data_IF_241603662647
#
_entry.id   IF_241603662647
#
_cell.length_a   1.000
_cell.length_b   1.000
_cell.length_c   1.000
_cell.angle_alpha   90.00
_cell.angle_beta   90.00
_cell.angle_gamma   90.00
#
_symmetry.space_group_name_H-M   'P 1'
#
loop_
_entity.id
_entity.type
_entity.pdbx_description
1 polymer ?
#
# COMPACT_ATOMS: atom_id res chain seq x y z
N UNK A 1 10.99 -0.83 80.51
CA UNK A 1 10.19 -1.45 79.40
C UNK A 1 10.09 -0.84 78.47
N UNK A 2 10.78 -0.79 76.71
CA UNK A 2 10.51 0.12 76.01
C UNK A 2 9.53 -0.45 75.08
N UNK A 3 8.27 -0.12 74.53
CA UNK A 3 7.36 -0.44 73.51
C UNK A 3 8.12 0.04 72.23
N UNK A 4 8.24 -1.38 71.37
CA UNK A 4 8.43 -0.69 70.26
C UNK A 4 7.64 -0.41 68.92
N UNK A 5 6.76 0.42 68.59
CA UNK A 5 5.87 0.62 67.51
C UNK A 5 6.18 0.42 66.04
N UNK A 6 5.96 -0.90 65.42
CA UNK A 6 6.56 -1.59 64.41
C UNK A 6 5.12 -0.85 63.33
N UNK A 7 5.98 0.15 62.53
CA UNK A 7 4.48 0.99 61.30
C UNK A 7 4.90 0.37 59.94
N UNK A 8 4.27 0.31 59.56
CA UNK A 8 3.95 -0.94 58.25
C UNK A 8 3.80 -0.05 57.36
N UNK A 9 4.61 0.22 56.34
CA UNK A 9 4.96 1.13 55.15
C UNK A 9 3.72 0.40 54.27
N UNK A 10 2.75 0.69 53.45
CA UNK A 10 2.40 0.49 52.61
C UNK A 10 2.89 0.82 51.40
N UNK A 11 3.33 -0.30 50.25
CA UNK A 11 4.40 0.07 49.00
C UNK A 11 3.08 0.37 47.94
N UNK A 12 2.47 1.01 47.60
CA UNK A 12 1.48 1.08 46.06
C UNK A 12 2.42 1.12 45.14
N UNK A 13 2.50 0.15 44.21
CA UNK A 13 3.24 -0.14 42.56
C UNK A 13 2.21 0.29 41.86
N UNK A 14 2.16 1.60 41.17
CA UNK A 14 1.52 2.12 40.57
C UNK A 14 1.75 1.41 38.68
N UNK A 15 1.68 0.66 38.53
CA UNK A 15 1.83 -0.29 37.40
C UNK A 15 1.39 0.95 36.00
N UNK A 16 2.84 1.60 35.20
CA UNK A 16 2.79 1.86 34.26
C UNK A 16 2.22 1.44 33.34
N UNK A 17 1.45 1.65 32.34
CA UNK A 17 0.82 0.96 31.36
C UNK A 17 1.24 1.53 30.41
N UNK A 18 2.43 1.14 29.79
CA UNK A 18 3.14 1.68 27.91
C UNK A 18 2.06 1.31 27.12
N UNK A 19 1.54 2.11 26.69
CA UNK A 19 0.67 2.05 25.63
C UNK A 19 1.52 2.46 24.12
N UNK A 20 2.25 0.93 23.74
CA UNK A 20 2.70 1.10 22.06
C UNK A 20 2.24 2.04 21.23
N UNK A 21 2.64 2.82 20.77
CA UNK A 21 1.80 3.46 20.11
C UNK A 21 2.06 2.99 18.87
N UNK A 22 0.69 2.60 18.31
CA UNK A 22 0.58 2.08 16.75
C UNK A 22 1.14 2.82 15.97
N UNK A 23 2.19 2.37 14.80
CA UNK A 23 1.84 3.23 13.88
C UNK A 23 0.54 3.53 13.07
N UNK A 24 0.52 4.69 12.66
CA UNK A 24 -0.54 5.18 11.75
C UNK A 24 -0.50 3.75 10.16
N UNK A 25 -1.67 3.41 10.42
CA UNK A 25 -1.79 2.56 8.96
C UNK A 25 -1.96 3.48 7.85
N UNK A 26 -0.89 3.34 6.58
CA UNK A 26 -0.80 4.23 5.63
C UNK A 26 -0.12 2.79 4.52
N UNK A 27 -0.92 3.42 3.64
CA UNK A 27 -0.26 2.72 2.05
C UNK A 27 0.42 3.67 1.35
N UNK A 28 1.61 3.55 0.94
CA UNK A 28 2.48 3.52 0.41
C UNK A 28 2.62 3.27 -1.07
N UNK A 29 2.46 3.87 -2.09
CA UNK A 29 2.93 3.41 -3.42
C UNK A 29 3.58 4.23 -4.20
N UNK A 30 4.52 3.54 -5.13
CA UNK A 30 5.75 4.08 -5.78
C UNK A 30 5.99 3.35 -7.09
N UNK A 31 6.75 4.07 -8.16
CA UNK A 31 6.60 3.35 -9.21
C UNK A 31 8.30 2.97 -9.16
N UNK A 32 8.68 1.82 -9.87
CA UNK A 32 10.30 0.97 -10.14
C UNK A 32 10.90 2.57 -11.09
N UNK A 33 11.98 2.48 -10.72
CA UNK A 33 12.70 3.05 -12.34
C UNK A 33 12.08 2.67 -13.88
N UNK A 34 12.39 3.80 -14.49
CA UNK A 34 12.00 3.63 -15.74
C UNK A 34 12.26 2.21 -16.61
N UNK A 35 11.68 1.68 -16.98
CA UNK A 35 11.97 0.50 -17.88
C UNK A 35 12.01 -0.62 -17.14
N UNK A 36 11.60 -0.45 -15.88
CA UNK A 36 11.70 -2.18 -14.88
C UNK A 36 10.04 -2.33 -15.07
N UNK A 37 10.33 -3.77 -15.76
CA UNK A 37 8.70 -4.18 -15.95
C UNK A 37 8.11 -5.43 -14.49
N UNK A 38 8.42 -5.44 -13.85
CA UNK A 38 9.11 -6.16 -12.61
C UNK A 38 9.43 -5.21 -11.23
N UNK A 39 8.57 -5.87 -10.63
CA UNK A 39 8.86 -5.35 -8.77
C UNK A 39 10.21 -5.50 -8.12
N UNK A 40 10.86 -4.97 -7.94
CA UNK A 40 12.18 -5.32 -7.05
C UNK A 40 11.90 -5.83 -5.70
N UNK A 41 10.26 -6.23 -5.18
CA UNK A 41 10.34 -6.87 -3.99
C UNK A 41 10.41 -7.76 -4.25
N UNK A 42 11.24 -8.24 -2.95
CA UNK A 42 11.99 -10.16 -2.51
C UNK A 42 10.51 -10.67 -1.81
N UNK A 43 10.27 -11.75 -1.76
CA UNK A 43 9.61 -12.99 -1.08
C UNK A 43 8.78 -12.34 -1.97
N UNK A 44 8.22 -12.35 -3.39
CA UNK A 44 7.18 -11.93 -4.05
C UNK A 44 6.73 -13.30 -4.57
N UNK A 45 5.21 -13.43 -5.15
CA UNK A 45 4.64 -14.12 -6.08
C UNK A 45 4.45 -13.69 -7.26
N UNK A 46 4.73 -14.33 -8.43
CA UNK A 46 4.13 -13.35 -9.88
C UNK A 46 3.19 -13.96 -10.64
N UNK A 47 2.60 -13.03 -11.46
CA UNK A 47 1.32 -14.03 -12.60
C UNK A 47 1.73 -12.55 -13.30
N UNK A 48 2.13 -13.89 -14.61
CA UNK A 48 1.94 -13.22 -15.50
C UNK A 48 0.61 -13.99 -16.50
N UNK A 49 0.13 -13.77 -17.93
CA UNK A 49 -0.89 -13.85 -18.48
C UNK A 49 -0.36 -14.73 -20.29
N UNK A 50 0.89 -14.79 -19.88
CA UNK A 50 1.59 -15.50 -21.03
C UNK A 50 1.19 -17.63 -21.04
N UNK A 51 0.79 -17.76 -19.97
CA UNK A 51 -0.07 -19.17 -20.05
C UNK A 51 -1.08 -19.42 -20.39
N UNK A 52 -1.96 -17.95 -20.89
CA UNK A 52 -3.09 -18.01 -20.89
C UNK A 52 -3.41 -17.87 -22.49
N UNK A 53 -4.50 -18.23 -23.13
CA UNK A 53 -5.01 -17.90 -24.35
C UNK A 53 -5.13 -16.66 -24.55
N UNK A 54 -4.88 -15.68 -25.27
CA UNK A 54 -5.48 -14.47 -26.07
C UNK A 54 -7.55 -14.60 -25.54
N UNK A 55 -8.26 -13.92 -25.41
CA UNK A 55 -10.39 -13.94 -24.66
C UNK A 55 -10.78 -13.95 -23.47
N UNK A 56 -11.81 -13.93 -23.45
CA UNK A 56 -12.09 -14.20 -22.06
C UNK A 56 -12.17 -15.86 -21.08
N UNK A 57 -11.99 -15.18 -19.94
CA UNK A 57 -11.66 -16.14 -18.83
C UNK A 57 -12.97 -15.57 -17.90
N UNK A 58 -12.82 -16.64 -16.98
CA UNK A 58 -13.40 -16.66 -15.76
C UNK A 58 -12.83 -17.79 -14.55
N UNK A 59 -12.82 -16.98 -13.43
CA UNK A 59 -12.42 -17.93 -12.59
C UNK A 59 -10.97 -18.44 -12.79
N UNK A 60 -10.30 -17.82 -13.40
CA UNK A 60 -8.70 -17.82 -12.92
C UNK A 60 -7.69 -17.33 -11.99
N UNK A 61 -7.56 -18.87 -11.32
CA UNK A 61 -6.50 -18.95 -10.67
C UNK A 61 -5.01 -18.34 -10.55
N UNK A 62 -4.76 -17.79 -9.62
CA UNK A 62 -3.53 -17.42 -9.33
C UNK A 62 -2.62 -18.67 -7.69
N UNK A 63 -2.22 -19.66 -8.11
CA UNK A 63 -1.70 -20.15 -7.38
C UNK A 63 -1.07 -20.13 -6.11
N UNK A 64 -2.09 -20.15 -4.90
CA UNK A 64 -1.26 -19.76 -3.50
C UNK A 64 -1.69 -18.68 -3.27
N UNK A 65 -2.26 -17.33 -4.51
CA UNK A 65 -2.29 -15.93 -3.98
C UNK A 65 -3.73 -15.56 -3.81
N UNK A 66 -4.57 -16.24 -4.85
CA UNK A 66 -6.32 -16.05 -5.34
C UNK A 66 -6.73 -16.32 -6.25
N UNK A 67 -8.01 -15.78 -6.94
CA UNK A 67 -8.57 -16.13 -7.65
C UNK A 67 -9.18 -14.48 -8.36
N UNK A 68 -9.00 -14.82 -10.19
CA UNK A 68 -9.57 -13.48 -10.55
C UNK A 68 -11.58 -14.12 -11.01
N UNK A 69 -12.18 -13.45 -10.57
CA UNK A 69 -13.39 -13.33 -11.52
C UNK A 69 -13.60 -13.53 -12.61
N UNK A 70 -12.84 -12.68 -13.53
CA UNK A 70 -13.04 -12.74 -14.74
C UNK A 70 -11.40 -12.16 -15.84
N UNK A 71 -10.90 -12.30 -16.49
CA UNK A 71 -9.94 -11.44 -17.23
C UNK A 71 -10.35 -11.35 -18.57
N UNK A 72 -9.88 -10.54 -19.33
CA UNK A 72 -9.66 -10.13 -20.53
C UNK A 72 -8.28 -10.25 -21.34
N UNK A 73 -7.39 -11.24 -22.02
CA UNK A 73 -6.62 -11.26 -22.38
C UNK A 73 -6.09 -11.00 -23.48
N UNK A 74 -5.53 -10.34 -23.81
CA UNK A 74 -4.92 -9.72 -25.31
C UNK A 74 -3.29 -9.90 -25.64
N UNK A 75 -3.25 -10.35 -26.86
CA UNK A 75 -1.28 -11.09 -27.28
C UNK A 75 -1.25 -9.33 -27.42
N UNK A 76 -0.14 -8.65 -26.64
CA UNK A 76 0.92 -7.91 -27.26
C UNK A 76 0.81 -6.90 -28.33
N UNK A 77 0.73 -5.70 -28.58
CA UNK A 77 0.69 -4.70 -28.97
C UNK A 77 1.07 -3.29 -28.38
N UNK A 78 0.62 -2.48 -29.39
CA UNK A 78 1.02 -0.83 -28.24
C UNK A 78 0.44 -0.44 -27.13
N UNK A 79 -0.46 -0.97 -26.78
CA UNK A 79 -1.29 -0.51 -25.51
C UNK A 79 -0.59 -1.46 -24.12
N UNK A 80 0.19 -2.46 -25.09
CA UNK A 80 0.20 -3.99 -23.37
C UNK A 80 1.59 -4.56 -24.15
N UNK A 81 1.95 -5.68 -23.63
CA UNK A 81 2.92 -6.78 -23.70
C UNK A 81 4.38 -6.24 -23.33
N UNK A 82 4.67 -5.91 -22.46
CA UNK A 82 6.00 -5.39 -21.22
C UNK A 82 6.73 -7.36 -21.30
N UNK A 83 7.45 -7.39 -22.23
CA UNK A 83 8.87 -7.96 -22.20
C UNK A 83 7.96 -8.98 -23.16
N UNK A 84 7.18 -8.60 -24.68
CA UNK A 84 6.73 -9.37 -25.69
C UNK A 84 5.57 -10.56 -24.92
N UNK A 85 4.68 -10.19 -23.39
CA UNK A 85 3.83 -10.94 -22.78
C UNK A 85 2.42 -10.35 -23.71
N UNK A 86 1.29 -11.45 -23.19
CA UNK A 86 -0.09 -11.11 -22.95
C UNK A 86 -0.41 -10.40 -22.10
N UNK A 87 -1.50 -9.48 -21.79
CA UNK A 87 -1.42 -8.50 -21.16
C UNK A 87 -3.00 -8.96 -20.70
N UNK A 88 -3.75 -8.19 -19.49
CA UNK A 88 -5.05 -8.06 -19.32
C UNK A 88 -5.65 -6.69 -19.61
N UNK A 89 -6.90 -6.46 -20.35
CA UNK A 89 -7.44 -5.62 -20.02
C UNK A 89 -8.56 -5.04 -19.57
N UNK A 90 -8.84 -4.12 -19.01
CA UNK A 90 -10.20 -3.65 -18.87
C UNK A 90 -10.83 -2.51 -19.06
N UNK A 91 -11.93 -2.77 -19.85
CA UNK A 91 -12.88 -0.83 -20.36
C UNK A 91 -14.07 -1.56 -20.57
N UNK A 92 -14.89 -0.29 -21.17
CA UNK A 92 -15.97 -0.07 -20.72
C UNK A 92 -16.69 -1.23 -21.88
N UNK A 93 -15.88 -1.10 -22.93
CA UNK A 93 -16.79 -1.69 -24.36
C UNK A 93 -16.67 -3.42 -24.26
N UNK A 94 -15.86 -3.75 -23.23
CA UNK A 94 -15.58 -5.71 -23.13
C UNK A 94 -15.56 -6.00 -22.04
N UNK A 95 -14.99 -5.75 -20.76
CA UNK A 95 -15.06 -5.82 -19.47
C UNK A 95 -14.43 -4.46 -18.31
N UNK A 96 -15.91 -4.27 -18.13
CA UNK A 96 -15.15 -2.66 -17.45
C UNK A 96 -14.25 -3.02 -16.02
N UNK A 97 -14.96 -4.46 -15.12
CA UNK A 97 -14.42 -4.35 -14.15
C UNK A 97 -14.02 -5.97 -13.79
N UNK A 98 -12.32 -6.48 -13.19
CA UNK A 98 -12.23 -7.24 -12.54
C UNK A 98 -11.91 -7.58 -11.58
N UNK A 99 -12.15 -8.19 -10.74
CA UNK A 99 -11.90 -8.67 -9.07
C UNK A 99 -11.20 -9.67 -8.94
N UNK A 100 -9.69 -9.24 -8.22
CA UNK A 100 -8.68 -10.54 -7.75
C UNK A 100 -9.34 -10.75 -6.22
N UNK A 101 -9.71 -11.77 -6.31
CA UNK A 101 -10.35 -12.39 -4.25
C UNK A 101 -9.21 -13.03 -3.85
N UNK A 102 -8.22 -12.37 -2.76
CA UNK A 102 -7.09 -13.23 -2.30
C UNK A 102 -7.21 -14.31 -0.90
N UNK A 103 -6.63 -15.09 -1.42
CA UNK A 103 -6.26 -16.41 -0.17
C UNK A 103 -5.91 -16.00 1.55
N UNK A 104 -7.03 -15.02 2.17
CA UNK A 104 -6.46 -14.14 3.20
C UNK A 104 -5.78 -12.66 3.17
N UNK A 105 -5.21 -12.55 4.28
CA UNK A 105 -4.74 -11.11 4.09
C UNK A 105 -3.45 -11.14 3.75
N UNK A 106 -2.83 -9.77 2.86
CA UNK A 106 -2.06 -9.66 1.78
C UNK A 106 -1.65 -8.01 2.16
N UNK A 107 -0.56 -7.84 2.19
CA UNK A 107 0.52 -6.38 2.41
C UNK A 107 1.49 -5.94 1.27
N UNK A 108 1.32 -6.47 0.40
CA UNK A 108 1.79 -5.89 -0.99
C UNK A 108 1.28 -6.74 -1.98
N UNK A 109 1.60 -5.69 -3.03
CA UNK A 109 1.22 -6.10 -4.81
C UNK A 109 1.63 -4.98 -5.48
N UNK A 110 1.97 -5.69 -6.31
CA UNK A 110 2.60 -4.92 -7.58
C UNK A 110 1.88 -5.32 -9.07
N UNK A 111 1.92 -4.51 -9.99
CA UNK A 111 1.66 -4.39 -11.36
C UNK A 111 2.27 -3.45 -12.35
N UNK A 112 2.22 -4.32 -13.33
CA UNK A 112 2.64 -3.22 -14.41
C UNK A 112 1.63 -2.65 -15.25
N UNK A 113 1.57 -1.19 -15.33
CA UNK A 113 0.84 -0.27 -15.81
C UNK A 113 0.84 0.02 -17.58
N UNK A 114 0.58 -0.14 -18.08
CA UNK A 114 0.79 0.20 -19.17
C UNK A 114 -0.56 1.19 -19.98
N UNK A 115 0.11 2.09 -20.49
CA UNK A 115 -0.18 3.42 -20.83
C UNK A 115 -1.53 3.89 -19.72
N UNK A 116 -0.99 4.20 -18.90
CA UNK A 116 -1.98 4.94 -17.66
C UNK A 116 -2.68 5.91 -17.80
N UNK A 117 -4.22 6.66 -17.40
CA UNK A 117 -4.81 7.16 -17.77
C UNK A 117 -5.69 7.52 -16.74
N UNK A 118 -6.44 8.38 -16.31
CA UNK A 118 -7.08 8.86 -15.18
C UNK A 118 -8.67 7.88 -15.25
N UNK A 119 -8.95 7.26 -15.98
CA UNK A 119 -10.11 6.31 -16.21
C UNK A 119 -9.71 5.02 -15.50
N UNK A 120 -8.73 4.80 -15.46
CA UNK A 120 -7.65 3.21 -14.82
C UNK A 120 -7.66 3.72 -13.30
N UNK A 121 -8.52 2.34 -12.53
CA UNK A 121 -8.90 2.91 -11.01
C UNK A 121 -8.60 1.55 -11.13
N UNK A 122 -7.55 1.20 -9.57
CA UNK A 122 -7.25 -0.11 -8.65
C UNK A 122 -7.86 0.28 -7.26
N UNK A 123 -8.59 -0.20 -6.79
CA UNK A 123 -8.95 -0.05 -5.71
C UNK A 123 -8.94 -2.06 -4.76
N UNK A 124 -7.90 -1.47 -3.58
CA UNK A 124 -7.77 -2.50 -2.38
C UNK A 124 -9.30 -2.23 -1.57
N UNK A 125 -9.60 -3.47 -0.61
CA UNK A 125 -10.40 -3.84 0.20
C UNK A 125 -10.14 -4.73 1.75
N UNK A 126 -10.42 -3.94 2.50
CA UNK A 126 -10.50 -5.08 3.60
C UNK A 126 -11.63 -6.25 4.12
N UNK A 127 -12.31 -7.19 3.59
CA UNK A 127 -13.54 -7.40 2.89
C UNK A 127 -14.54 -6.33 2.99
N UNK A 128 -15.37 -5.69 2.92
CA UNK A 128 -16.40 -4.67 2.34
C UNK A 128 -15.78 -3.37 2.50
N UNK A 129 -14.91 -3.05 3.25
CA UNK A 129 -14.02 -1.73 3.69
C UNK A 129 -13.14 -1.28 2.66
N UNK A 130 -13.26 -0.53 2.09
CA UNK A 130 -12.06 0.05 0.93
C UNK A 130 -11.40 0.61 1.91
N UNK A 131 -9.58 0.01 1.68
CA UNK A 131 -8.57 0.58 2.04
C UNK A 131 -7.60 1.57 1.63
N UNK A 132 -7.56 1.63 0.23
CA UNK A 132 -6.83 2.27 -1.04
C UNK A 132 -7.41 2.43 -2.21
N UNK A 133 -7.66 3.29 -2.67
CA UNK A 133 -8.20 3.34 -4.09
C UNK A 133 -6.96 4.12 -4.81
N UNK A 134 -6.69 3.81 -5.97
CA UNK A 134 -5.59 4.76 -7.19
C UNK A 134 -6.28 5.06 -8.42
N UNK A 135 -5.89 6.16 -8.65
CA UNK A 135 -6.13 6.59 -10.37
C UNK A 135 -4.55 6.93 -10.97
N UNK A 136 -4.66 7.11 -12.21
CA UNK A 136 -3.38 7.90 -12.77
C UNK A 136 -3.37 9.29 -12.22
N UNK A 137 -4.08 10.41 -12.08
CA UNK A 137 -4.45 11.24 -11.31
C UNK A 137 -3.67 11.87 -9.97
N UNK A 138 -4.28 10.23 -9.20
CA UNK A 138 -3.44 10.32 -7.90
C UNK A 138 -2.10 9.69 -7.33
N UNK A 139 -1.77 8.60 -8.24
CA UNK A 139 -0.28 8.29 -7.90
C UNK A 139 0.80 8.21 -9.49
N UNK A 140 -0.03 8.02 -10.14
CA UNK A 140 0.81 8.53 -11.96
C UNK A 140 1.17 10.15 -12.27
N UNK A 141 0.32 11.13 -11.68
CA UNK A 141 0.59 12.00 -12.05
C UNK A 141 2.31 12.62 -11.89
N UNK A 142 2.89 12.03 -10.78
CA UNK A 142 4.23 12.30 -10.60
C UNK A 142 5.35 11.52 -11.62
N UNK A 143 4.93 10.59 -11.61
CA UNK A 143 5.18 9.57 -12.75
C UNK A 143 5.35 9.74 -14.63
N UNK A 144 3.95 10.59 -14.72
CA UNK A 144 3.87 10.98 -15.86
C UNK A 144 4.31 12.37 -16.41
N UNK A 145 4.75 12.83 -15.08
CA UNK A 145 5.29 14.21 -15.48
C UNK A 145 7.48 13.97 -16.00
N UNK A 146 7.70 12.84 -15.56
CA UNK A 146 8.99 12.31 -16.02
C UNK A 146 9.00 11.96 -17.65
N UNK A 147 9.83 12.20 -18.36
CA UNK A 147 9.65 11.83 -19.74
C UNK A 147 10.02 10.22 -20.05
N UNK A 148 11.24 9.77 -18.56
CA UNK A 148 11.49 8.46 -19.01
C UNK A 148 9.98 7.42 -19.00
N UNK A 149 9.73 7.70 -18.40
CA UNK A 149 8.20 6.92 -18.38
C UNK A 149 7.02 6.80 -19.28
N UNK A 150 7.27 7.67 -20.54
CA UNK A 150 6.64 7.38 -21.64
C UNK A 150 6.63 6.84 -22.59
N UNK A 151 5.65 5.99 -23.25
CA UNK A 151 5.77 5.37 -24.31
C UNK A 151 6.21 4.07 -24.06
N UNK A 152 5.82 2.87 -24.89
CA UNK A 152 5.92 1.75 -24.51
C UNK A 152 7.25 0.90 -24.46
N UNK A 153 8.17 0.80 -23.28
CA UNK A 153 9.97 0.74 -23.01
C UNK A 153 10.02 -0.64 -23.65
N UNK A 154 9.26 -1.83 -24.57
CA UNK A 154 9.26 -2.72 -24.86
C UNK A 154 9.91 -2.69 -25.76
N UNK A 155 10.89 -3.44 -26.26
CA UNK A 155 11.85 -3.95 -27.43
C UNK A 155 11.00 -4.41 -28.52
N UNK A 156 11.52 -3.73 -29.91
CA UNK A 156 10.47 -4.28 -31.04
C UNK A 156 9.68 -3.72 -31.74
N UNK A 157 8.97 -3.99 -32.29
CA UNK A 157 7.63 -3.02 -33.37
C UNK A 157 7.10 -2.31 -32.52
N UNK A 158 7.04 -2.29 -30.86
CA UNK A 158 6.23 -1.43 -30.22
C UNK A 158 6.46 -0.19 -29.60
N UNK A 159 8.18 -0.26 -29.41
CA UNK A 159 8.84 0.52 -28.72
C UNK A 159 8.80 2.11 -29.01
N UNK A 160 8.69 2.85 -28.08
CA UNK A 160 8.17 4.62 -27.76
C UNK A 160 6.92 4.57 -28.69
N UNK A 161 5.79 3.28 -28.82
CA UNK A 161 4.83 3.87 -28.66
C UNK A 161 4.12 4.13 -28.01
N UNK A 162 2.55 5.14 -28.00
CA UNK A 162 1.89 5.62 -27.36
C UNK A 162 2.72 6.57 -26.46
N UNK A 163 3.82 7.47 -26.88
CA UNK A 163 4.51 8.34 -25.81
C UNK A 163 3.99 9.57 -25.16
N UNK A 164 2.73 9.47 -24.83
CA UNK A 164 1.46 10.65 -24.50
C UNK A 164 1.50 9.72 -23.35
N UNK A 165 1.52 8.50 -22.96
CA UNK A 165 0.72 8.14 -21.78
C UNK A 165 1.94 7.25 -20.95
N UNK A 166 1.67 7.51 -19.28
CA UNK A 166 3.03 6.52 -18.52
C UNK A 166 3.00 5.38 -18.44
N UNK A 167 4.21 4.52 -18.57
CA UNK A 167 4.30 2.98 -18.78
C UNK A 167 5.22 2.55 -17.52
N UNK A 168 4.84 2.25 -16.25
CA UNK A 168 5.70 1.71 -15.25
C UNK A 168 5.08 0.98 -14.09
N UNK A 169 6.05 0.02 -13.71
CA UNK A 169 5.65 -1.31 -12.54
C UNK A 169 5.50 -0.42 -11.39
N UNK A 170 4.25 -0.53 -10.79
CA UNK A 170 3.85 0.01 -9.09
C UNK A 170 3.76 -1.23 -8.10
N UNK A 171 4.41 -0.41 -6.95
CA UNK A 171 4.36 -1.40 -6.06
C UNK A 171 3.45 -0.33 -5.46
N UNK A 172 2.72 -1.17 -4.48
CA UNK A 172 1.50 -0.86 -3.17
C UNK A 172 2.19 -1.55 -2.32
N UNK A 173 2.07 -0.92 -1.05
CA UNK A 173 2.52 -1.50 0.62
C UNK A 173 1.82 -0.92 1.60
N UNK A 174 1.16 -1.94 2.28
CA UNK A 174 0.05 -1.69 3.53
C UNK A 174 1.35 -1.97 4.59
N UNK A 175 1.59 -0.85 5.57
CA UNK A 175 2.34 -0.52 6.33
C UNK A 175 1.54 -0.51 7.99
N UNK A 176 2.17 -0.27 8.97
CA UNK A 176 1.27 -0.17 10.44
C UNK A 176 0.07 -1.90 10.51
N UNK A 177 0.41 -2.61 9.81
CA UNK A 177 -0.68 -3.57 9.57
C UNK A 177 -1.70 -3.78 8.75
N UNK A 178 -1.57 -2.18 7.76
CA UNK A 178 -2.58 -2.87 6.72
C UNK A 178 -2.27 -3.73 5.90
N UNK A 179 -3.69 -4.36 5.57
CA UNK A 179 -3.94 -5.13 4.93
C UNK A 179 -4.78 -4.97 3.89
N UNK A 180 -4.93 -6.15 2.92
CA UNK A 180 -5.86 -6.35 1.87
C UNK A 180 -6.72 -7.83 1.92
N UNK A 181 -7.76 -8.32 1.06
CA UNK A 181 -7.79 -9.30 0.75
C UNK A 181 -8.90 -9.22 -0.36
N UNK A 182 -9.17 -8.32 -0.91
CA UNK A 182 -9.77 -7.92 -2.28
C UNK A 182 -9.32 -6.66 -3.29
N UNK A 183 -9.43 -7.24 -4.58
CA UNK A 183 -8.22 -6.26 -5.30
C UNK A 183 -9.35 -5.90 -6.85
N UNK A 184 -9.80 -4.98 -7.39
CA UNK A 184 -10.86 -4.66 -8.24
C UNK A 184 -9.91 -3.82 -9.52
N UNK A 185 -10.24 -3.55 -10.43
CA UNK A 185 -9.14 -3.23 -11.35
C UNK A 185 -10.60 -2.95 -12.13
N UNK A 186 -10.47 -1.28 -12.74
CA UNK A 186 -11.96 -1.10 -13.63
C UNK A 186 -11.35 -0.23 -14.35
N UNK A 187 -11.83 0.09 -15.73
CA UNK A 187 -12.02 0.98 -16.76
C UNK A 187 -13.75 1.45 -17.10
N UNK A 188 -14.57 2.51 -16.68
CA UNK A 188 -15.33 2.93 -17.07
C UNK A 188 -15.80 3.79 -17.99
N UNK A 189 -14.66 4.34 -18.78
CA UNK A 189 -14.39 5.13 -20.31
C UNK A 189 -14.44 4.30 -21.40
N UNK A 190 -13.94 4.87 -22.36
CA UNK A 190 -13.65 4.26 -23.77
C UNK A 190 -12.45 4.13 -23.72
N UNK A 191 -11.35 4.17 -23.31
CA UNK A 191 -10.07 3.57 -22.83
C UNK A 191 -9.74 2.04 -22.31
N UNK A 192 -8.80 1.83 -21.89
CA UNK A 192 -8.51 0.58 -21.35
C UNK A 192 -7.63 0.53 -19.64
N UNK A 193 -7.72 -0.49 -19.36
CA UNK A 193 -6.66 -0.59 -17.90
C UNK A 193 -5.91 -1.72 -18.54
N UNK A 194 -4.60 -1.54 -19.41
CA UNK A 194 -3.69 -2.59 -19.48
C UNK A 194 -2.70 -2.97 -18.61
N UNK A 195 -2.42 -4.28 -18.04
CA UNK A 195 -1.70 -4.72 -17.47
C UNK A 195 -0.78 -6.07 -17.37
N UNK A 196 0.19 -5.81 -17.17
CA UNK A 196 1.02 -7.10 -18.23
C UNK A 196 1.41 -8.51 -17.12
N UNK A 197 1.74 -8.31 -15.91
CA UNK A 197 1.67 -9.08 -14.82
C UNK A 197 1.40 -8.27 -13.17
N UNK A 198 1.63 -8.69 -12.66
CA UNK A 198 1.05 -9.16 -11.20
C UNK A 198 2.04 -9.22 -10.13
N UNK A 199 2.30 -8.72 -9.05
CA UNK A 199 3.05 -9.31 -7.94
C UNK A 199 2.37 -9.18 -6.59
N UNK A 200 2.51 -10.17 -6.11
CA UNK A 200 1.69 -10.34 -4.54
C UNK A 200 2.94 -10.68 -3.51
N UNK A 201 2.63 -10.27 -2.19
CA UNK A 201 2.85 -10.57 -1.00
C UNK A 201 1.95 -10.77 0.33
N UNK A 202 1.86 -11.73 0.93
CA UNK A 202 1.30 -12.12 2.00
C UNK A 202 2.09 -11.23 2.78
N UNK A 203 3.74 -11.21 3.69
CA UNK A 203 4.55 -10.77 4.31
C UNK A 203 4.00 -9.22 3.90
N UNK A 204 3.70 -8.29 4.88
CA UNK A 204 3.66 -6.99 5.35
C UNK A 204 4.86 -6.09 4.95
N UNK A 205 5.91 -4.93 4.54
CA UNK A 205 6.55 -4.82 4.07
C UNK A 205 7.21 -4.21 5.28
N UNK A 206 8.84 -3.99 5.23
CA UNK A 206 9.85 -4.59 6.39
C UNK A 206 9.81 -4.95 7.21
N UNK A 207 9.54 -6.48 6.47
CA UNK A 207 9.86 -8.05 7.21
C UNK A 207 10.83 -8.65 6.56
N UNK A 208 10.88 -8.13 5.01
CA UNK A 208 12.58 -8.62 4.49
C UNK A 208 13.82 -7.69 5.40
N UNK A 209 15.56 -8.45 4.87
CA UNK A 209 16.43 -7.54 5.31
C UNK A 209 16.48 -6.67 4.38
N UNK A 210 16.55 -5.39 4.75
CA UNK A 210 16.71 -4.04 3.92
C UNK A 210 15.80 -3.31 2.91
N UNK A 211 14.52 -3.79 3.75
CA UNK A 211 13.45 -3.03 3.56
C UNK A 211 13.04 -1.87 4.18
N UNK A 212 13.12 -0.66 4.11
CA UNK A 212 13.05 0.63 4.94
C UNK A 212 12.77 1.66 3.86
N UNK A 213 11.18 2.37 4.39
CA UNK A 213 10.56 3.22 4.07
C UNK A 213 11.38 4.12 3.70
N UNK A 214 11.72 4.95 4.58
CA UNK A 214 12.99 5.88 3.87
C UNK A 214 13.95 5.97 3.03
N UNK A 215 14.00 4.48 2.46
CA UNK A 215 14.83 4.01 1.52
C UNK A 215 14.19 3.63 -0.26
N UNK A 216 12.75 4.11 0.08
CA UNK A 216 11.93 3.87 -0.97
C UNK A 216 12.65 5.25 -2.36
N UNK A 217 11.76 4.76 -3.50
CA UNK A 217 12.04 5.74 -4.72
C UNK A 217 11.50 6.78 -4.71
N UNK A 218 12.37 8.25 -4.93
CA UNK A 218 11.67 9.41 -4.59
C UNK A 218 10.25 10.33 -5.51
N UNK A 219 9.44 8.98 -5.83
CA UNK A 219 8.51 8.80 -6.78
C UNK A 219 7.35 8.38 -5.95
N UNK A 220 7.93 7.84 -4.85
CA UNK A 220 7.16 7.28 -3.70
C UNK A 220 5.57 8.50 -2.76
N UNK A 221 4.74 7.68 -2.62
CA UNK A 221 3.46 8.49 -2.20
C UNK A 221 2.60 7.96 -0.92
N UNK A 222 2.71 8.88 0.20
CA UNK A 222 1.92 8.15 0.77
C UNK A 222 0.50 8.57 1.33
N UNK A 223 -0.30 7.37 1.28
CA UNK A 223 -1.96 7.80 1.61
C UNK A 223 -2.82 7.14 2.91
N UNK A 224 -3.53 8.24 3.20
CA UNK A 224 -4.30 7.21 4.60
C UNK A 224 -5.52 7.51 3.86
N UNK A 225 -6.43 5.79 3.77
CA UNK A 225 -7.58 5.79 3.08
C UNK A 225 -7.67 6.55 1.94
N UNK A 226 -6.62 6.09 0.92
CA UNK A 226 -6.78 6.52 0.15
C UNK A 226 -6.15 7.82 -0.60
N UNK A 227 -6.24 8.95 0.88
CA UNK A 227 -6.25 10.23 0.51
C UNK A 227 -4.59 10.38 0.29
N UNK A 228 -4.08 10.96 -0.32
CA UNK A 228 -2.72 11.42 -0.42
C UNK A 228 -2.50 12.34 0.97
N UNK A 229 -0.86 11.59 1.33
CA UNK A 229 -0.72 12.57 2.24
C UNK A 229 0.50 13.73 1.64
N UNK A 230 0.10 15.28 1.51
CA UNK A 230 0.97 15.88 0.77
C UNK A 230 1.70 16.31 1.96
N UNK A 231 3.08 16.31 1.52
CA UNK A 231 4.03 16.59 2.57
C UNK A 231 4.44 17.83 3.39
N UNK A 232 3.53 18.39 4.22
CA UNK A 232 3.46 18.81 5.16
C UNK A 232 2.78 18.13 6.64
N UNK A 233 3.60 17.15 7.66
CA UNK A 233 3.19 16.90 9.00
C UNK A 233 4.77 17.12 9.29
N UNK A 234 5.06 18.23 10.30
CA UNK A 234 6.09 18.24 11.05
C UNK A 234 5.93 16.93 11.71
N UNK A 235 7.38 16.83 12.10
CA UNK A 235 7.74 15.78 13.14
C UNK A 235 6.38 15.02 13.59
N UNK A 236 6.16 14.04 13.46
CA UNK A 236 5.27 13.14 14.58
C UNK A 236 6.07 13.86 16.52
N UNK A 237 5.39 14.40 17.00
CA UNK A 237 5.56 14.81 18.50
C UNK A 237 5.89 13.26 19.11
N UNK A 238 7.48 13.18 19.42
CA UNK A 238 7.92 11.98 20.28
C UNK A 238 6.34 12.19 21.04
N UNK A 239 5.60 10.92 21.72
CA UNK A 239 4.86 11.44 22.85
C UNK A 239 5.65 12.09 23.88
N UNK A 240 5.47 13.34 24.35
CA UNK A 240 6.26 13.93 25.79
C UNK A 240 5.74 13.42 26.57
N UNK A 241 7.19 12.74 27.05
CA UNK A 241 6.84 12.11 28.68
C UNK A 241 5.99 13.03 29.45
N UNK A 242 4.70 12.91 29.57
CA UNK A 242 4.02 13.73 30.46
C UNK A 242 4.45 14.03 31.46
N UNK A 243 5.28 15.12 31.69
CA UNK A 243 5.64 15.72 33.22
C UNK A 243 4.68 15.52 34.01
N UNK A 244 4.16 14.88 34.69
CA UNK A 244 2.99 14.29 35.86
C UNK A 244 3.50 15.56 36.94
N UNK A 245 3.20 16.96 36.86
CA UNK A 245 3.66 18.20 37.40
C UNK A 245 2.28 17.65 38.41
N UNK A 246 2.68 17.20 39.70
CA UNK A 246 1.75 16.97 40.73
C UNK A 246 1.09 18.38 41.13
N UNK A 247 0.02 18.10 41.29
CA UNK A 247 -1.19 19.58 41.82
C UNK A 247 -1.24 18.63 42.84
N UNK A 248 -0.51 18.95 44.27
CA UNK A 248 -2.13 19.08 45.57
C UNK A 248 -1.05 18.56 46.72
N UNK A 249 -0.85 19.60 47.37
CA UNK A 249 -0.77 18.88 49.12
C UNK A 249 -1.57 20.45 50.04
N UNK A 250 -2.35 20.53 50.56
CA UNK A 250 -2.78 21.56 51.37
C UNK A 250 -2.40 21.67 52.01
N UNK A 251 -2.34 22.74 52.94
CA UNK A 251 -2.37 23.40 54.36
C UNK A 251 -3.12 22.81 55.13
N UNK A 252 -3.19 22.13 56.14
CA UNK A 252 -3.50 22.42 57.05
C UNK A 252 -3.57 22.54 58.57
N UNK A 253 -3.57 23.98 58.88
CA UNK A 253 -2.80 24.29 60.20
C UNK A 253 -4.03 23.66 61.24
N UNK A 254 -3.67 22.22 62.28
CA UNK A 254 -4.03 22.21 63.23
C UNK A 254 -3.43 22.70 64.51
N UNK A 255 -3.35 24.05 65.10
CA UNK A 255 -2.99 24.31 66.64
C UNK A 255 -3.59 23.56 67.33
N UNK A 256 -2.59 22.67 68.32
CA UNK A 256 -3.32 22.60 69.68
C UNK A 256 -2.38 22.77 70.64
N UNK A 257 -2.62 23.36 71.40
CA UNK A 257 -2.04 23.99 73.39
C UNK A 257 -2.01 22.65 73.66
N UNK A 258 -0.81 22.93 75.11
CA UNK A 258 -0.59 22.65 76.30
C UNK A 258 0.47 23.48 77.09
N UNK A 259 0.51 23.96 77.73
CA UNK A 259 0.45 23.93 79.29
C UNK A 259 1.70 23.90 79.67
#
# INVERSE_FOLDING_TARGET
MKFQHTVFHLIAASALMVTSARSAQTIVAYAEEAGRTTSTLSGTSVFDFNTLAPGRMKNVTWTGVGTFDQLHVKAADKWGGAGGSNYSVQSYASLPITTLTLMGNHSCFGFWWSGADTDNVITFYSGTTMVAQFTSGNLLEKVAAAPDYHGNPVDGPFRGMNNTQAYAFVNILGTGGTTWNRITFTNMSKSGFETDNYTDRVAPYGTYPGERLDLLPSNSMKFVNGVPVTSMMPAIPEPSALLLGGIGAFVLCSKRRRA
#
